data_IF_667746800636
#
_entry.id   IF_667746800636
#
_cell.length_a   1.000
_cell.length_b   1.000
_cell.length_c   1.000
_cell.angle_alpha   90.00
_cell.angle_beta   90.00
_cell.angle_gamma   90.00
#
_symmetry.space_group_name_H-M   'P 1'
#
loop_
_entity.id
_entity.type
_entity.pdbx_description
1 polymer ?
#
# COMPACT_ATOMS: atom_id res chain seq x y z
N UNK A 1 -22.25 -26.96 -34.07
CA UNK A 1 -21.42 -27.05 -33.20
C UNK A 1 -19.98 -25.79 -33.76
N UNK A 2 -19.03 -26.91 -34.29
CA UNK A 2 -18.23 -26.02 -34.89
C UNK A 2 -17.58 -24.77 -35.75
N UNK A 3 -19.32 -24.29 -36.33
CA UNK A 3 -19.16 -22.99 -36.76
C UNK A 3 -19.33 -21.97 -36.07
N UNK A 4 -19.20 -21.95 -35.03
CA UNK A 4 -19.56 -21.00 -33.43
C UNK A 4 -18.05 -21.14 -32.90
N UNK A 5 -17.28 -22.10 -33.04
CA UNK A 5 -16.05 -22.30 -32.38
C UNK A 5 -14.87 -21.52 -32.65
N UNK A 6 -14.86 -21.42 -34.41
CA UNK A 6 -13.62 -20.52 -34.76
C UNK A 6 -14.57 -19.15 -34.42
N UNK A 7 -14.81 -18.56 -34.68
CA UNK A 7 -15.24 -17.21 -34.24
C UNK A 7 -15.10 -16.57 -32.99
N UNK A 8 -15.66 -17.64 -31.99
CA UNK A 8 -14.96 -17.43 -30.97
C UNK A 8 -13.61 -17.88 -30.30
N UNK A 9 -13.18 -18.56 -31.12
CA UNK A 9 -11.31 -18.26 -30.52
C UNK A 9 -10.85 -17.47 -31.27
N UNK A 10 -11.30 -16.97 -32.28
CA UNK A 10 -10.73 -15.66 -33.31
C UNK A 10 -10.51 -14.41 -32.34
N UNK A 11 -12.18 -14.12 -32.16
CA UNK A 11 -11.86 -13.25 -30.94
C UNK A 11 -11.65 -13.10 -29.56
N UNK A 12 -11.89 -14.10 -28.97
CA UNK A 12 -11.00 -14.44 -27.74
C UNK A 12 -9.33 -14.23 -28.20
N UNK A 13 -8.81 -14.60 -28.88
CA UNK A 13 -7.25 -14.56 -29.40
C UNK A 13 -7.07 -12.61 -29.60
N UNK A 14 -8.14 -12.39 -30.64
CA UNK A 14 -7.94 -10.66 -30.66
C UNK A 14 -7.93 -10.30 -29.52
N UNK A 15 -8.93 -10.00 -28.44
CA UNK A 15 -8.72 -9.62 -27.14
C UNK A 15 -7.92 -9.53 -26.44
N UNK A 16 -7.48 -11.02 -26.37
CA UNK A 16 -6.39 -11.34 -25.92
C UNK A 16 -4.65 -10.42 -25.83
N UNK A 17 -4.67 -10.52 -27.37
CA UNK A 17 -3.67 -9.47 -28.08
C UNK A 17 -3.67 -8.33 -27.67
N UNK A 18 -4.64 -7.49 -28.13
CA UNK A 18 -5.27 -5.97 -27.63
C UNK A 18 -5.30 -5.56 -26.49
N UNK A 19 -5.81 -6.23 -25.55
CA UNK A 19 -5.99 -6.39 -23.67
C UNK A 19 -4.71 -6.57 -23.01
N UNK A 20 -4.24 -7.76 -23.56
CA UNK A 20 -3.05 -8.06 -23.04
C UNK A 20 -1.98 -8.12 -23.18
N UNK A 21 -1.58 -7.58 -24.48
CA UNK A 21 -0.56 -7.07 -24.89
C UNK A 21 -0.41 -5.62 -25.81
N UNK A 22 -1.20 -4.92 -26.47
CA UNK A 22 -1.19 -3.55 -27.40
C UNK A 22 -1.40 -2.62 -26.56
N UNK A 23 -2.69 -3.19 -25.36
CA UNK A 23 -3.29 -2.04 -24.70
C UNK A 23 -2.17 -1.89 -23.08
N UNK A 24 -1.48 -2.78 -22.29
CA UNK A 24 -0.36 -2.13 -21.66
C UNK A 24 1.21 -1.54 -21.90
N UNK A 25 1.21 -1.94 -23.19
CA UNK A 25 2.38 -1.52 -23.98
C UNK A 25 2.68 0.13 -24.23
N UNK A 26 1.27 0.37 -24.86
CA UNK A 26 0.39 1.19 -25.32
C UNK A 26 0.62 2.60 -23.90
N UNK A 27 0.02 2.04 -23.32
CA UNK A 27 0.01 2.81 -21.79
C UNK A 27 1.51 2.68 -21.35
N UNK A 28 1.92 1.78 -20.71
CA UNK A 28 3.64 1.61 -20.23
C UNK A 28 4.24 2.99 -21.38
N UNK A 29 4.03 2.57 -22.46
CA UNK A 29 4.85 3.72 -23.34
C UNK A 29 4.48 5.79 -23.39
N UNK A 30 3.31 5.65 -23.00
CA UNK A 30 2.61 7.04 -22.83
C UNK A 30 2.73 7.39 -21.60
N UNK A 31 2.83 6.58 -20.90
CA UNK A 31 3.02 6.37 -18.97
C UNK A 31 4.72 6.90 -18.75
N UNK A 32 5.49 6.38 -19.45
CA UNK A 32 7.25 6.38 -19.72
C UNK A 32 6.99 7.95 -20.01
N UNK A 33 6.99 8.23 -21.44
CA UNK A 33 7.16 9.96 -22.00
C UNK A 33 6.62 10.75 -20.95
N UNK A 34 5.54 10.28 -20.78
CA UNK A 34 4.66 11.79 -20.22
C UNK A 34 5.35 12.19 -18.64
N UNK A 35 4.92 10.61 -17.91
CA UNK A 35 5.20 10.28 -16.27
C UNK A 35 6.10 9.89 -15.93
N UNK A 36 7.78 9.61 -16.41
CA UNK A 36 8.29 9.04 -16.17
C UNK A 36 8.59 8.85 -14.73
N UNK A 37 8.63 9.76 -13.84
CA UNK A 37 8.77 9.68 -12.53
C UNK A 37 7.71 9.06 -12.02
N UNK A 38 6.33 9.15 -12.26
CA UNK A 38 5.58 8.27 -11.64
C UNK A 38 5.59 6.95 -12.25
N UNK A 39 5.49 6.64 -13.33
CA UNK A 39 5.75 5.15 -13.71
C UNK A 39 6.45 4.38 -13.53
N UNK A 40 7.97 4.86 -13.00
CA UNK A 40 8.50 4.04 -12.43
C UNK A 40 8.82 4.55 -10.71
N UNK A 41 7.62 4.28 -10.33
CA UNK A 41 7.03 4.41 -8.66
C UNK A 41 7.53 5.99 -7.80
N UNK A 42 7.91 6.60 -8.19
CA UNK A 42 7.89 8.20 -7.87
C UNK A 42 8.78 7.92 -6.32
N UNK A 43 9.89 7.18 -7.04
CA UNK A 43 11.26 6.78 -5.90
C UNK A 43 11.78 8.17 -5.76
N UNK A 44 12.34 8.34 -4.11
CA UNK A 44 13.35 9.06 -3.43
C UNK A 44 14.39 8.72 -3.38
N UNK A 45 15.17 9.75 -3.80
CA UNK A 45 16.67 8.54 -3.84
C UNK A 45 17.96 9.55 -3.02
N UNK A 46 18.68 9.47 -2.16
CA UNK A 46 19.50 10.74 -1.08
C UNK A 46 20.75 10.10 -2.08
N UNK A 47 21.74 11.23 -2.92
CA UNK A 47 22.90 10.26 -3.72
C UNK A 47 22.47 8.95 -4.94
N UNK A 48 23.11 8.10 -4.62
CA UNK A 48 22.97 6.82 -5.57
C UNK A 48 22.18 5.75 -4.62
N UNK A 49 21.70 6.23 -3.71
CA UNK A 49 20.31 5.32 -3.16
C UNK A 49 19.06 5.64 -3.04
N UNK A 50 18.47 4.69 -3.70
CA UNK A 50 17.02 4.61 -3.13
C UNK A 50 16.57 4.81 -2.02
N UNK A 51 15.94 5.04 -1.21
CA UNK A 51 15.70 5.68 -0.01
C UNK A 51 14.19 5.11 0.15
N UNK A 52 13.32 5.24 -0.72
CA UNK A 52 11.80 4.85 -0.35
C UNK A 52 11.11 5.28 -1.72
N UNK A 53 9.81 5.92 -1.54
CA UNK A 53 8.79 6.33 -2.74
C UNK A 53 7.95 7.39 -2.08
N UNK A 54 7.68 8.50 -2.84
CA UNK A 54 6.97 9.36 -2.49
C UNK A 54 5.38 8.77 -1.93
N UNK A 55 4.85 7.38 -2.46
CA UNK A 55 3.69 7.04 -1.76
C UNK A 55 3.81 6.18 -0.64
N UNK A 56 4.91 5.66 -0.14
CA UNK A 56 5.10 4.36 0.14
C UNK A 56 5.41 4.57 1.70
N UNK A 57 4.55 4.59 2.61
CA UNK A 57 5.37 4.77 4.19
C UNK A 57 6.37 4.10 4.54
N UNK A 58 6.88 3.75 5.53
CA UNK A 58 8.03 3.17 6.44
C UNK A 58 7.56 3.11 7.57
N UNK A 59 8.24 2.12 8.42
CA UNK A 59 8.22 1.58 9.72
C UNK A 59 9.02 2.30 10.71
N UNK A 60 8.76 3.91 10.72
CA UNK A 60 9.34 5.06 12.03
C UNK A 60 9.39 4.36 13.32
N UNK A 61 10.14 4.22 13.84
CA UNK A 61 9.86 3.76 15.43
C UNK A 61 10.80 4.14 16.48
N UNK A 62 11.87 5.25 15.71
CA UNK A 62 13.10 5.81 16.22
C UNK A 62 12.66 7.55 17.06
N UNK A 63 13.06 7.63 18.43
CA UNK A 63 12.57 9.12 18.57
C UNK A 63 12.57 9.84 17.84
N UNK A 64 12.16 10.87 17.31
CA UNK A 64 12.93 12.49 16.73
C UNK A 64 12.01 12.24 15.15
N UNK A 65 11.19 10.84 14.99
CA UNK A 65 10.68 11.01 13.58
C UNK A 65 8.97 10.83 13.50
N UNK A 66 8.30 11.68 12.98
CA UNK A 66 6.93 10.87 13.09
C UNK A 66 6.39 10.01 12.84
N UNK A 67 5.77 9.01 13.88
CA UNK A 67 5.25 7.52 13.74
C UNK A 67 3.83 7.68 12.90
N UNK A 68 4.17 6.72 11.97
CA UNK A 68 2.80 6.79 10.95
C UNK A 68 1.91 6.37 11.38
N UNK A 69 0.99 5.48 10.93
CA UNK A 69 -0.26 5.07 11.30
C UNK A 69 0.10 3.68 11.51
N UNK A 70 -0.29 2.42 12.14
CA UNK A 70 -0.15 1.39 12.15
C UNK A 70 -0.40 0.52 11.34
N UNK A 71 0.59 -0.48 10.89
CA UNK A 71 0.55 -1.20 9.46
C UNK A 71 0.29 -2.69 9.79
N UNK A 72 -0.63 -3.41 9.00
CA UNK A 72 -0.95 -4.96 9.15
C UNK A 72 -0.59 -5.84 8.48
N UNK A 73 0.52 -4.74 6.96
CA UNK A 73 0.83 -5.54 6.10
C UNK A 73 2.43 -6.21 6.67
N UNK A 74 2.17 -7.56 6.38
CA UNK A 74 3.20 -8.73 6.49
C UNK A 74 3.47 -8.70 8.19
N UNK A 75 4.52 -9.48 8.63
CA UNK A 75 4.40 -9.86 9.82
C UNK A 75 4.88 -8.68 10.96
N UNK A 76 5.83 -7.73 10.68
CA UNK A 76 6.58 -6.40 11.18
C UNK A 76 5.55 -4.92 10.90
N UNK A 77 4.88 -5.32 9.92
CA UNK A 77 4.23 -4.15 9.65
C UNK A 77 4.54 -2.81 8.42
N UNK A 78 4.62 -2.84 7.56
CA UNK A 78 4.93 -1.25 6.13
C UNK A 78 6.10 -2.90 5.70
N UNK A 79 5.66 -4.21 5.13
CA UNK A 79 6.36 -5.23 4.38
C UNK A 79 5.29 -4.80 3.03
N UNK A 80 6.47 -4.07 2.13
CA UNK A 80 6.19 -3.54 0.50
C UNK A 80 5.92 -4.80 0.33
N UNK A 81 5.92 -6.30 -0.16
CA UNK A 81 5.49 -7.54 -0.33
C UNK A 81 4.45 -7.67 0.00
N UNK A 82 3.72 -7.33 0.92
CA UNK A 82 2.14 -7.17 1.48
C UNK A 82 1.83 -6.22 1.21
N UNK A 83 0.18 -6.33 1.00
CA UNK A 83 -0.94 -5.47 1.06
C UNK A 83 -2.13 -5.85 1.34
N UNK A 84 -2.51 -5.53 2.94
CA UNK A 84 -3.52 -5.82 3.55
C UNK A 84 -3.45 -5.45 5.14
N UNK A 85 -5.05 -4.93 5.25
CA UNK A 85 -5.88 -4.53 6.52
C UNK A 85 -5.53 -5.69 7.42
N UNK A 86 -6.15 -5.22 8.47
CA UNK A 86 -5.83 -5.71 10.03
C UNK A 86 -7.18 -7.30 9.75
N UNK A 87 -8.37 -6.06 9.30
CA UNK A 87 -9.31 -7.66 8.87
C UNK A 87 -10.09 -7.58 10.06
N UNK A 88 -10.07 -6.85 11.29
CA UNK A 88 -10.97 -7.22 12.98
C UNK A 88 -12.23 -6.07 12.64
N UNK A 89 -13.03 -7.13 12.89
CA UNK A 89 -14.07 -6.41 13.37
C UNK A 89 -14.28 -5.87 14.63
N UNK A 90 -15.30 -4.88 14.68
CA UNK A 90 -15.31 -3.75 16.20
C UNK A 90 -15.40 -4.41 17.64
N UNK A 91 -16.47 -6.05 17.50
CA UNK A 91 -16.15 -6.44 18.78
C UNK A 91 -15.05 -7.72 19.07
N UNK A 92 -13.96 -7.50 17.82
CA UNK A 92 -12.97 -8.67 18.30
C UNK A 92 -12.15 -8.10 19.40
N UNK A 93 -11.76 -8.93 20.19
CA UNK A 93 -10.70 -8.18 21.64
C UNK A 93 -9.46 -7.99 21.04
N UNK A 94 -8.78 -8.79 20.19
CA UNK A 94 -7.52 -8.24 19.51
C UNK A 94 -7.31 -7.14 19.47
N UNK A 95 -8.51 -6.26 18.26
CA UNK A 95 -8.53 -5.35 17.96
C UNK A 95 -8.26 -4.36 19.10
N UNK A 96 -9.20 -4.48 20.31
CA UNK A 96 -9.44 -3.88 21.51
C UNK A 96 -8.68 -3.87 21.98
N UNK A 97 -7.07 -4.87 22.64
CA UNK A 97 -6.13 -5.17 23.35
C UNK A 97 -5.08 -4.82 22.21
N UNK A 98 -5.05 -4.43 21.26
CA UNK A 98 -3.99 -3.63 20.67
C UNK A 98 -4.27 -2.18 20.27
N UNK A 99 -5.65 -1.43 20.25
CA UNK A 99 -5.64 -0.20 20.46
C UNK A 99 -5.01 0.20 21.70
N UNK A 100 -5.57 -0.57 22.98
CA UNK A 100 -5.33 0.24 24.47
C UNK A 100 -3.85 0.01 24.36
N UNK A 101 -2.96 -1.24 23.97
CA UNK A 101 -1.34 -1.13 23.81
C UNK A 101 -1.01 -0.17 22.79
N UNK A 102 -1.93 0.29 21.59
CA UNK A 102 -0.85 1.92 21.35
C UNK A 102 -1.19 3.07 21.94
N UNK A 103 -2.23 3.25 22.35
CA UNK A 103 -2.61 4.33 23.35
C UNK A 103 -1.59 4.10 24.68
N UNK A 104 -0.97 3.43 25.17
CA UNK A 104 -0.92 3.39 26.56
C UNK A 104 1.08 3.49 25.78
N UNK A 105 1.25 3.46 24.92
CA UNK A 105 2.60 3.26 24.25
C UNK A 105 3.05 4.55 24.00
N UNK A 106 1.44 5.50 22.90
CA UNK A 106 1.74 7.03 22.95
C UNK A 106 2.08 7.79 23.86
N UNK A 107 1.28 7.21 25.15
CA UNK A 107 1.16 8.41 26.36
C UNK A 107 2.99 8.54 27.00
N UNK A 108 3.02 7.43 26.39
CA UNK A 108 4.87 7.40 27.27
C UNK A 108 6.22 7.24 26.65
N UNK A 109 5.73 7.46 24.85
CA UNK A 109 6.79 8.10 24.04
C UNK A 109 6.24 9.63 24.06
N UNK A 110 5.21 10.25 24.10
CA UNK A 110 4.84 11.51 24.29
C UNK A 110 4.18 11.81 25.74
N UNK A 111 4.77 12.38 26.30
CA UNK A 111 4.26 12.58 28.13
C UNK A 111 3.99 13.83 28.22
N UNK A 112 4.23 14.92 28.18
CA UNK A 112 3.66 16.03 27.95
C UNK A 112 2.73 16.59 26.67
N UNK A 113 2.40 15.43 26.33
CA UNK A 113 1.04 15.48 26.05
C UNK A 113 -0.29 15.58 26.16
N UNK A 114 -1.41 16.18 26.68
CA UNK A 114 -2.27 16.29 27.16
C UNK A 114 -3.54 15.91 26.23
N UNK A 115 -3.73 16.38 25.10
CA UNK A 115 -4.92 16.25 23.97
C UNK A 115 -5.72 14.82 23.96
N UNK A 116 -6.49 15.30 23.09
CA UNK A 116 -6.93 13.58 22.59
C UNK A 116 -6.19 12.79 21.99
N UNK A 117 -6.28 11.51 21.48
CA UNK A 117 -5.36 10.91 20.79
C UNK A 117 -6.25 11.09 19.53
N UNK A 118 -5.82 11.85 18.67
CA UNK A 118 -5.62 11.11 17.15
C UNK A 118 -6.29 9.63 16.46
N UNK A 119 -7.90 9.62 15.95
CA UNK A 119 -7.75 7.69 15.44
C UNK A 119 -7.16 7.26 14.78
N UNK A 120 -6.29 7.58 13.79
CA UNK A 120 -5.38 7.34 12.49
C UNK A 120 -4.15 7.02 13.68
N UNK A 121 -3.47 7.45 14.05
CA UNK A 121 -2.11 7.09 15.03
C UNK A 121 -2.84 5.73 16.01
N UNK A 122 -4.14 5.25 16.32
CA UNK A 122 -4.10 4.01 17.16
C UNK A 122 -5.24 3.12 16.36
N UNK A 123 -5.48 3.65 15.10
CA UNK A 123 -6.30 2.50 13.78
C UNK A 123 -5.03 2.10 12.77
N UNK A 124 -5.30 1.17 12.05
CA UNK A 124 -4.35 0.06 11.01
C UNK A 124 -5.10 0.68 9.69
N UNK A 125 -4.17 0.82 8.81
CA UNK A 125 -4.35 1.27 7.62
C UNK A 125 -5.33 -0.37 6.85
N UNK A 126 -5.90 0.34 5.45
CA UNK A 126 -6.40 -0.63 5.06
C UNK A 126 -6.15 -1.42 3.49
N UNK A 127 -5.06 -0.70 3.30
CA UNK A 127 -3.97 -1.26 2.42
C UNK A 127 -2.76 -2.28 2.68
#
# INVERSE_FOLDING_TARGET
>A
MWQQILPGLRIKLFLTVLLGVIYPLAITGISQLLFPHQANGSLIAVGSKVIGSELIGQNFTRPGYFHPRPSAAGNDGYDATSSAGSNLGPTNQKLIDRVKASIDKFYKENPDYHGPIPSDLVTTSGS
#
